data_IF_824020454327
#
_entry.id   IF_824020454327
#
_cell.length_a   1.000
_cell.length_b   1.000
_cell.length_c   1.000
_cell.angle_alpha   90.00
_cell.angle_beta   90.00
_cell.angle_gamma   90.00
#
_symmetry.space_group_name_H-M   'P 1'
#
loop_
_entity.id
_entity.type
_entity.pdbx_description
1 polymer ?
#
# COMPACT_ATOMS: atom_id res chain seq x y z
N UNK A 1 8.35 -26.70 15.59
CA UNK A 1 7.07 -25.58 15.53
C UNK A 1 6.18 -25.70 17.17
N UNK A 2 5.79 -24.55 17.47
CA UNK A 2 5.35 -24.27 19.16
C UNK A 2 3.94 -23.68 18.22
N UNK A 3 3.02 -24.35 19.28
CA UNK A 3 1.81 -23.36 18.93
C UNK A 3 0.74 -23.33 20.27
N UNK A 4 0.70 -22.20 20.84
CA UNK A 4 -0.17 -21.87 21.98
C UNK A 4 -1.44 -21.40 21.67
N UNK A 5 -2.47 -21.45 22.00
CA UNK A 5 -3.17 -20.67 22.50
C UNK A 5 -3.98 -20.49 24.13
N UNK A 6 -3.42 -19.13 23.96
CA UNK A 6 -3.20 -18.55 25.73
C UNK A 6 -1.76 -19.14 26.22
N UNK A 7 -2.36 -19.78 27.42
CA UNK A 7 -1.09 -20.99 28.42
C UNK A 7 -1.00 -21.94 27.94
N UNK A 8 -2.17 -22.72 27.09
CA UNK A 8 -2.22 -23.93 26.40
C UNK A 8 -1.43 -24.14 25.22
N UNK A 9 -0.67 -25.33 25.05
CA UNK A 9 0.24 -25.80 24.13
C UNK A 9 -0.64 -26.38 23.53
N UNK A 10 -0.49 -26.99 22.01
CA UNK A 10 -1.79 -27.27 21.19
C UNK A 10 -1.06 -28.04 20.35
N UNK A 11 0.40 -27.58 20.01
CA UNK A 11 1.56 -28.63 18.52
C UNK A 11 1.12 -29.65 18.40
N UNK A 12 0.75 -30.76 19.30
CA UNK A 12 0.72 -32.11 18.86
C UNK A 12 -0.51 -32.18 18.20
N UNK A 13 -1.53 -31.66 18.18
CA UNK A 13 -2.94 -31.46 17.73
C UNK A 13 -2.89 -31.19 16.02
N UNK A 14 -1.69 -30.37 16.13
CA UNK A 14 -1.83 -30.14 14.62
C UNK A 14 -1.47 -30.67 13.42
N UNK A 15 -2.77 -31.33 12.55
CA UNK A 15 -2.61 -31.96 11.25
C UNK A 15 -2.07 -31.17 10.04
N UNK A 16 -2.41 -30.02 9.81
CA UNK A 16 -2.37 -29.08 8.61
C UNK A 16 -1.79 -27.57 9.06
N UNK A 17 -1.16 -26.77 8.46
CA UNK A 17 -0.46 -25.62 8.52
C UNK A 17 -0.51 -25.44 6.98
N UNK A 18 -0.97 -23.62 7.27
CA UNK A 18 -0.83 -22.97 5.57
C UNK A 18 -0.75 -21.62 6.39
N UNK A 19 0.63 -20.63 6.22
CA UNK A 19 0.34 -19.22 6.67
C UNK A 19 0.66 -18.71 4.71
N UNK A 20 0.05 -17.62 4.56
CA UNK A 20 -0.17 -16.86 3.38
C UNK A 20 0.24 -15.28 3.25
N UNK A 21 0.83 -14.86 2.85
CA UNK A 21 0.77 -13.32 2.55
C UNK A 21 1.14 -13.07 1.51
N UNK A 22 1.03 -11.70 1.09
CA UNK A 22 0.89 -11.37 -0.23
C UNK A 22 1.20 -9.76 -0.17
N UNK A 23 1.77 -9.08 -0.95
CA UNK A 23 1.85 -7.74 -1.89
C UNK A 23 0.67 -7.47 -2.17
N UNK A 24 -0.16 -6.58 -2.15
CA UNK A 24 -1.61 -6.00 -3.38
C UNK A 24 -0.40 -5.59 -4.66
N UNK A 25 -1.22 -5.11 -5.62
CA UNK A 25 -1.12 -4.97 -6.88
C UNK A 25 0.68 -4.94 -7.37
N UNK A 26 0.96 -5.81 -6.94
CA UNK A 26 2.68 -6.15 -7.14
C UNK A 26 3.42 -4.58 -6.89
N UNK A 27 3.31 -4.04 -6.01
CA UNK A 27 4.16 -3.07 -5.91
C UNK A 27 4.95 -3.27 -4.51
N UNK A 28 6.28 -2.63 -4.90
CA UNK A 28 7.37 -3.06 -4.01
C UNK A 28 7.30 -2.34 -2.57
N UNK A 29 6.66 -1.38 -2.29
CA UNK A 29 6.73 -0.62 -1.29
C UNK A 29 5.22 -0.06 -0.72
N UNK A 30 5.31 0.57 0.28
CA UNK A 30 3.52 0.61 0.36
C UNK A 30 2.94 -0.09 0.74
N UNK A 31 3.11 -1.34 1.04
CA UNK A 31 2.14 -2.21 1.26
C UNK A 31 2.00 -2.13 3.10
N UNK A 32 0.50 -2.98 3.52
CA UNK A 32 0.98 -3.12 4.74
C UNK A 32 -0.29 -4.63 4.97
N UNK A 33 0.50 -5.59 4.26
CA UNK A 33 -0.22 -6.91 4.14
C UNK A 33 -1.13 -7.94 5.61
N UNK A 34 -1.24 -8.54 5.32
CA UNK A 34 -2.22 -9.31 6.34
C UNK A 34 -1.70 -10.39 6.52
N UNK A 35 -1.34 -11.50 7.35
CA UNK A 35 -0.52 -12.75 7.33
C UNK A 35 -1.98 -13.34 7.43
N UNK A 36 -2.14 -14.24 6.38
CA UNK A 36 -3.43 -15.22 6.62
C UNK A 36 -2.82 -16.24 7.31
N UNK A 37 -3.43 -17.23 8.38
CA UNK A 37 -3.24 -18.34 9.02
C UNK A 37 -4.03 -19.62 8.62
N UNK A 38 -4.14 -20.42 7.88
CA UNK A 38 -4.97 -21.61 8.62
C UNK A 38 -4.56 -22.80 9.08
N UNK A 39 -4.56 -23.12 10.06
CA UNK A 39 -4.46 -24.88 10.92
C UNK A 39 -5.60 -25.39 10.93
N UNK A 40 -5.28 -26.85 10.63
CA UNK A 40 -6.46 -27.68 10.86
C UNK A 40 -5.87 -28.66 12.11
N UNK A 41 -6.67 -28.79 13.16
CA UNK A 41 -6.56 -29.67 14.51
C UNK A 41 -6.99 -30.59 14.77
N UNK A 42 -6.53 -31.71 15.14
CA UNK A 42 -7.27 -32.87 15.95
C UNK A 42 -7.73 -32.57 16.80
N UNK A 43 -9.57 -32.60 17.15
CA UNK A 43 -10.08 -32.13 18.39
C UNK A 43 -10.72 -33.34 18.51
N UNK A 44 -10.27 -34.78 18.40
CA UNK A 44 -11.54 -35.88 19.04
C UNK A 44 -12.01 -35.65 19.99
N UNK A 45 -11.48 -35.16 20.97
CA UNK A 45 -11.76 -35.08 22.48
C UNK A 45 -12.34 -33.76 22.61
N UNK A 46 -12.87 -32.58 21.86
CA UNK A 46 -13.28 -31.51 22.10
C UNK A 46 -12.67 -30.18 23.18
N UNK A 47 -11.52 -30.59 23.41
CA UNK A 47 -10.48 -28.98 24.36
C UNK A 47 -10.67 -28.10 23.02
N UNK A 48 -11.17 -28.21 22.07
CA UNK A 48 -10.87 -27.08 21.16
C UNK A 48 -12.43 -26.37 21.01
N UNK A 49 -13.35 -27.16 21.00
CA UNK A 49 -14.56 -26.87 21.12
C UNK A 49 -14.87 -25.49 21.67
N UNK A 50 -14.76 -24.97 22.59
CA UNK A 50 -14.71 -23.92 23.15
C UNK A 50 -13.81 -22.40 22.99
N UNK A 51 -13.06 -22.25 21.90
CA UNK A 51 -12.16 -21.39 21.63
C UNK A 51 -13.17 -20.00 22.16
N UNK A 52 -11.98 -18.95 22.66
CA UNK A 52 -12.31 -17.63 22.70
C UNK A 52 -11.53 -16.61 21.92
N UNK A 53 -12.41 -16.50 20.99
CA UNK A 53 -12.12 -15.61 19.82
C UNK A 53 -10.94 -14.17 20.30
N UNK A 54 -11.30 -13.75 21.26
CA UNK A 54 -10.42 -12.77 21.73
C UNK A 54 -9.25 -12.97 22.29
N UNK A 55 -8.51 -14.50 22.40
CA UNK A 55 -7.27 -14.73 22.87
C UNK A 55 -6.61 -15.08 21.71
N UNK A 56 -4.99 -14.62 22.06
CA UNK A 56 -4.24 -14.71 20.54
C UNK A 56 -3.74 -15.87 20.64
N UNK A 57 -3.34 -16.38 19.03
CA UNK A 57 -2.32 -18.43 18.91
C UNK A 57 -1.46 -17.18 18.69
N UNK A 58 -0.10 -17.79 19.65
CA UNK A 58 1.12 -17.93 19.30
C UNK A 58 1.67 -19.09 18.71
N UNK A 59 2.28 -18.77 17.27
CA UNK A 59 2.59 -19.34 16.61
C UNK A 59 4.69 -19.29 16.26
N UNK A 60 5.40 -20.03 17.04
CA UNK A 60 6.67 -20.43 16.75
C UNK A 60 7.11 -21.59 15.33
N UNK A 61 7.43 -21.05 14.49
CA UNK A 61 7.87 -22.36 13.55
C UNK A 61 9.28 -22.93 14.02
N UNK A 62 9.78 -22.48 14.24
CA UNK A 62 11.42 -23.66 15.06
C UNK A 62 12.05 -22.64 16.32
N UNK A 63 12.86 -22.91 16.70
CA UNK A 63 13.30 -22.25 17.59
C UNK A 63 14.35 -20.95 16.98
N UNK A 64 14.60 -20.91 16.35
CA UNK A 64 15.20 -19.42 15.33
C UNK A 64 14.68 -18.85 14.85
N UNK A 65 13.05 -18.88 14.73
CA UNK A 65 11.87 -18.51 14.21
C UNK A 65 11.42 -17.52 15.31
N UNK A 66 10.78 -16.24 14.85
CA UNK A 66 9.80 -15.35 15.89
C UNK A 66 8.69 -15.36 15.65
N UNK A 67 8.38 -15.51 17.21
CA UNK A 67 6.89 -15.73 17.29
C UNK A 67 6.01 -14.50 17.01
N UNK A 68 4.90 -15.36 16.25
CA UNK A 68 4.17 -14.43 15.44
C UNK A 68 2.85 -15.08 16.26
N UNK A 69 1.54 -13.90 15.98
CA UNK A 69 0.02 -13.58 16.76
C UNK A 69 -0.73 -13.44 15.92
N UNK A 70 -1.52 -14.36 16.38
CA UNK A 70 -3.25 -14.57 15.50
C UNK A 70 -4.12 -14.79 16.02
N UNK A 71 -5.32 -13.84 15.26
CA UNK A 71 -6.62 -13.77 16.02
C UNK A 71 -7.55 -14.69 15.08
N UNK A 72 -8.27 -15.38 15.71
CA UNK A 72 -9.55 -15.90 14.62
C UNK A 72 -10.87 -14.89 15.22
N UNK A 73 -10.79 -14.60 13.85
CA UNK A 73 -12.28 -13.52 13.89
C UNK A 73 -13.33 -13.88 13.26
N UNK A 74 -13.66 -15.00 12.92
CA UNK A 74 -15.38 -15.81 12.87
C UNK A 74 -15.23 -16.83 13.63
N UNK A 75 -16.17 -17.12 14.20
CA UNK A 75 -16.23 -18.24 15.69
C UNK A 75 -16.40 -19.87 14.79
N UNK A 76 -15.43 -20.41 15.08
CA UNK A 76 -15.32 -21.49 14.47
C UNK A 76 -16.49 -22.63 14.89
N UNK A 77 -16.68 -23.59 13.28
CA UNK A 77 -17.47 -24.66 14.09
C UNK A 77 -17.54 -25.70 15.42
N UNK A 78 -18.27 -26.11 16.28
CA UNK A 78 -18.37 -26.90 17.41
C UNK A 78 -18.51 -28.08 17.01
N UNK A 79 -18.05 -29.06 17.87
CA UNK A 79 -18.29 -30.45 18.19
C UNK A 79 -17.48 -31.22 16.64
N UNK A 80 -16.72 -30.65 15.81
CA UNK A 80 -16.00 -31.18 14.79
C UNK A 80 -14.67 -32.41 15.70
N UNK A 81 -14.82 -33.38 14.81
CA UNK A 81 -13.25 -34.10 15.08
C UNK A 81 -12.44 -33.83 14.66
N UNK A 82 -11.95 -32.74 13.81
CA UNK A 82 -11.25 -31.85 13.15
C UNK A 82 -11.66 -30.75 12.64
N UNK A 83 -10.87 -29.50 13.34
CA UNK A 83 -10.88 -28.33 13.76
C UNK A 83 -10.43 -27.43 12.64
N UNK A 84 -11.02 -26.57 12.06
CA UNK A 84 -10.20 -26.11 11.11
C UNK A 84 -10.15 -24.26 11.34
N UNK A 85 -9.30 -23.37 11.59
CA UNK A 85 -9.03 -22.53 12.12
C UNK A 85 -8.59 -21.51 10.76
N UNK A 86 -9.24 -20.58 10.57
CA UNK A 86 -9.11 -19.12 9.89
C UNK A 86 -8.43 -18.07 10.71
N UNK A 87 -7.18 -17.63 11.13
CA UNK A 87 -6.68 -16.74 11.98
C UNK A 87 -5.94 -15.60 10.88
N UNK A 88 -5.72 -14.05 11.11
CA UNK A 88 -5.03 -13.26 10.43
C UNK A 88 -4.48 -12.85 12.13
N UNK A 89 -3.23 -11.77 11.54
CA UNK A 89 -2.45 -10.97 12.36
C UNK A 89 -3.23 -9.77 12.24
N UNK A 90 -2.54 -9.18 13.33
CA UNK A 90 -2.76 -7.57 13.98
C UNK A 90 -3.05 -6.52 12.51
N UNK A 91 -2.47 -6.63 11.51
CA UNK A 91 -2.84 -5.78 10.49
C UNK A 91 -4.37 -5.68 9.76
N UNK A 92 -5.04 -7.34 9.93
CA UNK A 92 -6.63 -7.37 9.94
C UNK A 92 -7.35 -6.28 9.94
N UNK A 93 -6.91 -5.96 11.31
CA UNK A 93 -7.66 -4.64 12.19
C UNK A 93 -7.68 -3.48 11.14
N UNK A 94 -6.81 -3.23 10.47
CA UNK A 94 -6.37 -1.40 9.74
C UNK A 94 -7.19 -1.29 9.21
N UNK A 95 -8.41 -2.24 8.64
CA UNK A 95 -9.46 -2.06 7.29
C UNK A 95 -10.67 -1.33 7.97
N UNK A 96 -10.37 -0.34 9.17
CA UNK A 96 -11.00 0.44 9.62
C UNK A 96 -10.89 1.86 9.13
N UNK A 97 -12.35 2.78 8.95
CA UNK A 97 -11.90 4.24 8.42
C UNK A 97 -11.14 5.04 9.27
N UNK A 98 -10.22 5.83 8.89
CA UNK A 98 -9.56 7.02 9.76
C UNK A 98 -10.49 7.78 9.85
N UNK A 99 -11.13 7.89 11.25
CA UNK A 99 -12.03 8.76 11.84
C UNK A 99 -11.05 9.83 12.87
N UNK A 100 -10.40 10.83 12.00
CA UNK A 100 -9.65 11.50 12.64
C UNK A 100 -10.42 12.70 14.01
N UNK A 101 -10.30 13.20 15.11
CA UNK A 101 -10.38 13.98 15.53
C UNK A 101 -9.07 15.13 15.83
N UNK A 102 -8.21 15.12 15.35
CA UNK A 102 -7.26 16.05 14.77
C UNK A 102 -7.72 17.01 14.64
N UNK A 103 -6.97 18.29 14.56
CA UNK A 103 -7.12 19.98 14.06
C UNK A 103 -6.07 20.40 13.12
N UNK A 104 -5.97 20.03 11.53
CA UNK A 104 -5.36 20.08 10.84
C UNK A 104 -4.78 21.27 10.55
N UNK A 105 -3.44 21.88 9.77
CA UNK A 105 -2.62 20.69 9.83
C UNK A 105 -1.91 19.90 10.86
N UNK A 106 -1.35 18.66 10.49
CA UNK A 106 -0.96 17.71 11.97
C UNK A 106 0.57 17.36 11.12
N UNK A 107 1.31 16.86 11.89
CA UNK A 107 2.30 15.96 11.49
C UNK A 107 2.13 14.93 11.97
N UNK A 108 2.55 13.66 10.80
CA UNK A 108 2.57 12.38 10.42
C UNK A 108 3.31 11.91 12.11
N UNK A 109 4.11 12.11 12.99
CA UNK A 109 3.95 11.80 14.14
C UNK A 109 2.79 12.16 15.17
N UNK A 110 1.52 13.09 14.75
CA UNK A 110 0.40 13.02 15.60
C UNK A 110 -0.42 12.71 14.87
N UNK A 111 -0.44 12.08 13.48
CA UNK A 111 -1.34 11.51 12.81
C UNK A 111 -1.11 9.54 13.41
N UNK A 112 0.46 9.44 13.57
CA UNK A 112 0.32 7.75 13.72
C UNK A 112 0.29 8.01 15.49
N UNK A 113 0.76 8.83 16.20
CA UNK A 113 -0.17 8.81 17.98
C UNK A 113 -1.35 8.80 17.60
N UNK A 114 -2.16 9.42 16.87
CA UNK A 114 -3.55 9.15 16.63
C UNK A 114 -4.15 7.96 16.52
N UNK A 115 -3.60 7.33 15.55
CA UNK A 115 -3.94 6.09 14.73
C UNK A 115 -3.77 4.95 16.14
N UNK A 116 -2.45 4.96 16.82
CA UNK A 116 -2.40 4.51 17.95
C UNK A 116 -3.00 4.24 19.35
N UNK A 117 -3.98 5.58 19.35
CA UNK A 117 -5.35 5.30 20.00
C UNK A 117 -6.46 5.06 19.85
N UNK A 118 -6.75 4.68 18.48
CA UNK A 118 -8.05 4.43 17.75
C UNK A 118 -7.80 3.17 17.30
N UNK A 119 -6.64 2.42 17.40
CA UNK A 119 -6.12 1.13 17.05
C UNK A 119 -6.05 0.45 18.00
N UNK A 120 -5.24 0.52 19.11
CA UNK A 120 -4.71 -0.17 19.85
C UNK A 120 -3.54 -0.38 19.96
N UNK A 121 -3.21 -0.44 18.44
CA UNK A 121 -1.67 -0.99 18.23
C UNK A 121 -0.35 0.08 18.60
N UNK A 122 0.34 -0.61 18.98
CA UNK A 122 1.40 0.25 19.04
C UNK A 122 2.70 0.18 17.75
N UNK A 123 2.98 1.73 17.80
CA UNK A 123 3.83 1.62 16.40
C UNK A 123 5.36 1.58 16.62
N UNK A 124 6.19 0.87 16.28
CA UNK A 124 7.43 0.76 16.16
C UNK A 124 8.22 1.64 15.36
N UNK A 125 8.58 2.83 16.20
CA UNK A 125 9.16 4.30 14.80
C UNK A 125 10.84 4.35 14.75
N UNK A 126 11.16 3.36 15.28
CA UNK A 126 12.25 2.88 15.02
C UNK A 126 12.59 3.07 13.77
N UNK A 127 13.33 3.50 12.27
CA UNK A 127 13.53 2.79 11.29
C UNK A 127 12.94 4.33 10.56
N UNK A 128 11.74 5.12 11.08
CA UNK A 128 10.81 5.70 10.43
C UNK A 128 12.12 7.46 10.39
N UNK A 129 12.40 7.76 9.67
CA UNK A 129 13.14 8.58 9.61
C UNK A 129 12.24 9.86 10.14
N UNK A 130 13.00 11.00 9.93
CA UNK A 130 12.72 12.41 11.22
C UNK A 130 12.06 13.27 10.36
N UNK A 131 12.37 13.12 8.88
CA UNK A 131 11.67 13.92 7.80
C UNK A 131 9.97 13.10 7.93
N UNK A 132 10.19 12.40 7.65
CA UNK A 132 9.11 11.72 7.85
C UNK A 132 8.21 11.91 8.97
N UNK A 133 7.99 11.43 10.12
CA UNK A 133 7.84 12.26 10.93
C UNK A 133 7.21 13.57 11.22
N UNK A 134 8.14 14.65 10.85
CA UNK A 134 8.16 15.73 11.15
C UNK A 134 6.71 16.35 10.43
N UNK A 135 7.22 15.67 8.77
CA UNK A 135 6.65 16.02 7.26
C UNK A 135 4.76 16.38 8.23
N UNK A 136 4.30 18.02 7.74
CA UNK A 136 3.01 18.48 7.86
C UNK A 136 2.28 17.92 6.93
N UNK A 137 1.06 17.43 7.31
CA UNK A 137 0.14 17.20 6.05
C UNK A 137 -1.05 17.96 6.38
N UNK A 138 -1.96 18.64 6.01
CA UNK A 138 -2.81 19.77 5.87
C UNK A 138 -4.37 19.06 5.75
N UNK A 139 -4.42 17.92 5.02
CA UNK A 139 -5.83 17.33 4.88
C UNK A 139 -5.83 15.48 5.17
N UNK A 140 -6.81 15.26 5.53
CA UNK A 140 -7.50 14.19 5.54
C UNK A 140 -8.38 13.28 4.77
N UNK A 141 -8.80 12.16 4.61
CA UNK A 141 -10.14 11.79 3.83
C UNK A 141 -10.24 10.85 4.99
N UNK A 142 -11.85 10.88 5.32
CA UNK A 142 -12.34 9.98 6.59
C UNK A 142 -13.06 8.53 5.61
N UNK A 143 -13.20 8.78 4.28
CA UNK A 143 -13.64 7.90 3.79
C UNK A 143 -12.61 6.42 3.43
N UNK A 144 -10.84 6.79 3.71
CA UNK A 144 -9.81 6.00 3.48
C UNK A 144 -9.69 5.40 4.60
N UNK A 145 -9.21 3.85 4.70
CA UNK A 145 -9.04 3.30 6.41
C UNK A 145 -7.72 3.61 6.35
N UNK A 146 -7.47 3.00 7.26
CA UNK A 146 -6.19 3.41 8.39
C UNK A 146 -5.25 2.59 7.60
N UNK A 147 -5.59 1.87 7.24
CA UNK A 147 -4.28 0.72 6.13
C UNK A 147 -3.29 1.23 5.16
N UNK A 148 -4.51 2.48 4.23
CA UNK A 148 -3.62 2.77 3.28
C UNK A 148 -3.04 4.07 3.73
N UNK A 149 -3.52 5.03 5.05
CA UNK A 149 -2.63 5.51 5.48
C UNK A 149 -1.29 5.70 5.93
N UNK A 150 -1.26 4.25 6.64
CA UNK A 150 -0.24 3.55 6.93
C UNK A 150 1.10 2.80 5.71
N UNK A 151 0.08 2.83 4.88
CA UNK A 151 0.97 2.47 3.20
C UNK A 151 1.43 3.72 2.54
N UNK A 152 1.07 4.69 2.52
CA UNK A 152 1.33 5.92 2.36
C UNK A 152 2.66 6.59 3.07
N UNK A 153 2.47 6.08 4.44
CA UNK A 153 3.66 6.86 5.41
C UNK A 153 4.79 6.05 4.78
N UNK A 154 4.40 5.05 5.02
CA UNK A 154 5.61 3.58 4.33
C UNK A 154 6.58 4.17 3.21
N UNK A 155 5.26 4.80 2.22
CA UNK A 155 6.56 4.63 0.66
C UNK A 155 6.99 5.75 0.59
N UNK A 156 6.71 6.89 1.59
CA UNK A 156 7.57 8.05 1.84
C UNK A 156 9.23 7.92 2.18
N UNK A 157 9.14 6.81 2.32
CA UNK A 157 10.94 5.96 2.87
C UNK A 157 11.11 4.48 2.36
N UNK A 158 10.22 4.52 1.50
CA UNK A 158 10.86 2.58 0.88
C UNK A 158 10.25 1.99 1.58
N UNK A 159 9.38 1.64 2.99
CA UNK A 159 9.13 0.71 3.56
C UNK A 159 7.72 -0.12 2.95
N UNK A 160 7.57 -1.00 4.17
CA UNK A 160 5.90 -1.64 4.25
C UNK A 160 5.87 -1.86 5.51
N UNK A 161 4.93 -2.07 5.81
CA UNK A 161 4.23 -2.12 7.63
C UNK A 161 3.62 -3.82 7.75
N UNK A 162 4.44 -4.29 8.60
CA UNK A 162 4.33 -5.32 9.49
C UNK A 162 3.20 -5.54 10.93
N UNK A 163 2.60 -6.64 10.93
CA UNK A 163 2.50 -6.92 12.39
C UNK A 163 3.76 -7.14 13.46
N UNK A 164 4.54 -6.55 14.14
CA UNK A 164 5.23 -7.73 15.26
C UNK A 164 4.64 -7.78 16.84
N UNK A 165 4.86 -8.64 17.75
CA UNK A 165 4.27 -8.52 18.77
C UNK A 165 2.81 -9.02 18.95
N UNK A 166 2.42 -8.65 19.71
CA UNK A 166 0.97 -9.48 20.25
C UNK A 166 0.04 -7.91 19.79
N UNK A 167 0.36 -6.81 19.87
CA UNK A 167 -0.35 -5.48 19.79
C UNK A 167 0.37 -4.13 18.87
N UNK A 168 1.78 -4.89 18.04
CA UNK A 168 2.47 -3.88 17.49
C UNK A 168 2.87 -3.95 16.14
N UNK A 169 2.72 -2.98 15.32
CA UNK A 169 2.97 -2.95 14.11
C UNK A 169 4.65 -2.05 13.99
N UNK A 170 5.25 -2.62 12.92
CA UNK A 170 6.47 -1.88 12.27
C UNK A 170 6.51 -1.60 11.03
N UNK A 171 7.29 -0.51 10.56
CA UNK A 171 7.36 0.04 9.17
C UNK A 171 8.99 -0.83 9.24
N UNK A 172 9.06 -1.54 8.05
CA UNK A 172 10.20 -2.13 7.75
C UNK A 172 10.67 -1.99 6.33
N UNK A 173 11.70 -0.67 5.90
CA UNK A 173 12.41 -0.54 5.35
C UNK A 173 12.60 -1.71 3.97
N UNK A 174 12.90 -1.13 2.93
CA UNK A 174 13.35 -2.13 1.59
C UNK A 174 14.81 -2.36 1.98
N UNK A 175 15.50 -3.47 1.93
CA UNK A 175 17.37 -3.43 1.89
C UNK A 175 17.50 -3.70 0.40
N UNK A 176 18.90 -3.77 0.06
CA UNK A 176 19.72 -3.50 -1.23
C UNK A 176 20.31 -5.08 -0.88
N UNK A 177 20.27 -5.28 0.16
CA UNK A 177 21.48 -6.76 0.22
C UNK A 177 19.79 -7.76 0.65
N UNK A 178 20.54 -8.87 0.29
CA UNK A 178 19.66 -10.33 0.15
C UNK A 178 19.43 -10.64 1.57
N UNK A 179 18.41 -10.52 2.33
CA UNK A 179 17.99 -11.24 3.51
C UNK A 179 18.31 -12.83 4.01
N UNK A 180 18.27 -13.34 2.97
CA UNK A 180 18.76 -14.58 3.47
C UNK A 180 19.62 -15.20 2.26
N UNK A 181 20.09 -16.59 2.33
CA UNK A 181 20.45 -17.53 1.21
C UNK A 181 19.86 -18.78 1.15
N UNK A 182 19.09 -19.29 0.01
CA UNK A 182 19.02 -20.87 -0.25
C UNK A 182 19.55 -21.44 -1.23
N UNK A 183 19.90 -22.38 -0.98
CA UNK A 183 20.30 -23.68 -2.16
C UNK A 183 19.81 -24.42 -2.70
N UNK A 184 17.90 -24.85 -1.86
CA UNK A 184 17.36 -26.11 -2.50
C UNK A 184 16.30 -25.33 -3.00
N UNK A 185 16.12 -24.56 -4.26
CA UNK A 185 15.17 -24.65 -4.83
C UNK A 185 14.74 -25.85 -5.78
N UNK A 186 13.41 -26.42 -5.13
CA UNK A 186 13.08 -27.43 -6.19
C UNK A 186 12.51 -27.02 -7.69
N UNK A 187 11.53 -26.11 -7.63
CA UNK A 187 11.09 -25.33 -8.69
C UNK A 187 10.63 -24.08 -9.08
N UNK A 188 11.43 -23.14 -10.50
CA UNK A 188 11.01 -21.62 -10.51
C UNK A 188 11.15 -21.51 -11.92
N UNK A 189 10.26 -20.65 -12.28
CA UNK A 189 10.08 -19.84 -13.07
C UNK A 189 11.30 -18.34 -13.50
N UNK A 190 12.20 -18.48 -13.95
CA UNK A 190 13.15 -17.20 -13.61
C UNK A 190 13.00 -16.35 -15.27
N UNK A 191 12.65 -15.20 -14.59
CA UNK A 191 12.08 -14.10 -15.90
C UNK A 191 13.47 -12.87 -15.80
N UNK A 192 13.02 -11.80 -16.52
CA UNK A 192 13.87 -10.58 -16.63
C UNK A 192 14.33 -10.02 -15.53
N UNK A 193 15.78 -9.83 -15.58
CA UNK A 193 16.30 -8.69 -14.43
C UNK A 193 15.70 -7.88 -14.43
N UNK A 194 15.10 -6.89 -12.97
CA UNK A 194 14.52 -6.04 -12.44
C UNK A 194 15.95 -5.47 -12.48
N UNK A 195 16.21 -3.84 -12.58
CA UNK A 195 17.14 -3.27 -11.74
C UNK A 195 16.40 -1.61 -11.71
N UNK A 196 15.96 -1.27 -10.45
CA UNK A 196 15.37 -0.11 -10.38
C UNK A 196 16.13 1.27 -11.31
N UNK A 197 15.16 2.03 -11.95
CA UNK A 197 16.46 2.88 -12.41
C UNK A 197 15.69 4.47 -12.25
N UNK A 198 14.37 4.69 -11.70
CA UNK A 198 13.83 5.68 -11.70
C UNK A 198 12.32 5.75 -10.49
N UNK A 199 11.88 6.47 -9.94
CA UNK A 199 11.16 6.75 -9.20
C UNK A 199 10.14 8.04 -9.46
N UNK A 200 9.17 8.04 -9.72
CA UNK A 200 7.53 8.02 -10.00
C UNK A 200 6.48 8.53 -9.80
N UNK A 201 6.09 9.51 -9.10
CA UNK A 201 5.06 10.13 -8.17
C UNK A 201 3.99 10.72 -9.20
N UNK A 202 3.12 10.33 -9.85
CA UNK A 202 1.78 11.57 -9.96
C UNK A 202 1.33 12.17 -9.42
N UNK A 203 1.92 13.73 -9.24
CA UNK A 203 1.32 14.82 -8.41
C UNK A 203 0.65 15.71 -9.48
N UNK A 204 -0.86 15.55 -9.61
CA UNK A 204 -1.51 16.36 -10.08
C UNK A 204 -1.34 16.84 -11.76
N UNK A 205 -0.34 18.14 -12.18
CA UNK A 205 -0.32 18.50 -13.40
C UNK A 205 1.48 18.31 -13.39
N UNK A 206 1.71 18.25 -12.42
CA UNK A 206 3.36 18.26 -11.99
C UNK A 206 3.50 16.69 -11.30
N UNK A 207 4.03 16.01 -12.42
CA UNK A 207 4.65 14.59 -12.19
C UNK A 207 6.24 14.77 -11.04
N UNK A 208 6.30 14.07 -9.91
CA UNK A 208 7.48 14.80 -9.50
C UNK A 208 7.97 12.98 -9.94
N UNK A 209 9.75 13.14 -10.06
CA UNK A 209 10.17 12.36 -10.42
C UNK A 209 11.60 12.21 -10.58
N UNK A 210 12.63 11.13 -10.27
CA UNK A 210 14.60 10.80 -10.55
C UNK A 210 14.82 10.18 -10.49
N UNK A 211 15.84 10.13 -11.84
CA UNK A 211 16.35 8.66 -12.32
C UNK A 211 16.18 9.06 -13.71
N UNK A 212 16.71 7.80 -14.80
CA UNK A 212 16.48 7.64 -15.66
C UNK A 212 15.10 6.99 -16.06
N UNK A 213 14.40 7.67 -17.05
CA UNK A 213 13.23 7.62 -17.98
C UNK A 213 13.44 5.94 -18.92
N UNK A 214 14.66 5.28 -19.00
CA UNK A 214 14.73 4.25 -19.67
C UNK A 214 14.89 3.28 -19.32
N UNK A 215 14.41 3.05 -18.25
CA UNK A 215 14.63 1.57 -17.16
C UNK A 215 13.71 1.46 -16.09
N UNK A 216 13.55 0.62 -15.64
CA UNK A 216 12.56 0.13 -14.64
C UNK A 216 11.94 1.19 -13.84
N UNK A 217 10.91 1.78 -13.40
CA UNK A 217 10.06 3.29 -12.69
C UNK A 217 9.38 2.21 -11.86
N UNK A 218 9.62 2.93 -10.30
CA UNK A 218 9.27 2.20 -9.14
C UNK A 218 8.35 3.93 -9.32
N UNK A 219 6.40 3.28 -9.43
CA UNK A 219 5.44 4.19 -9.45
C UNK A 219 5.12 4.09 -7.57
N UNK A 220 5.26 5.27 -7.44
CA UNK A 220 4.10 5.73 -5.87
C UNK A 220 2.86 5.65 -6.04
N UNK A 221 2.20 5.54 -5.16
CA UNK A 221 0.65 5.42 -5.06
C UNK A 221 0.32 6.67 -5.76
N UNK A 222 -0.66 6.38 -6.71
CA UNK A 222 -1.23 7.57 -7.37
C UNK A 222 -2.26 8.25 -6.32
N UNK A 223 -2.42 7.77 -5.12
CA UNK A 223 -3.94 7.93 -4.45
C UNK A 223 -3.04 8.65 -3.43
N UNK A 224 -1.63 8.39 -3.04
CA UNK A 224 -1.04 8.89 -1.85
C UNK A 224 -0.84 10.65 -1.68
N UNK A 225 -1.44 11.52 -0.81
CA UNK A 225 -1.72 12.22 -0.88
C UNK A 225 -0.12 13.19 -0.41
N UNK A 226 0.97 12.34 0.82
CA UNK A 226 2.04 12.47 1.17
C UNK A 226 3.03 12.73 0.26
N UNK A 227 3.24 12.31 -0.97
CA UNK A 227 3.78 11.64 -1.75
C UNK A 227 4.19 13.04 -2.55
N UNK A 228 4.31 14.47 -1.88
CA UNK A 228 3.94 15.66 -3.04
C UNK A 228 5.03 16.77 -3.10
N UNK A 229 6.19 16.61 -2.39
CA UNK A 229 7.59 17.26 -2.59
C UNK A 229 8.41 16.20 -3.66
N UNK A 230 9.58 16.85 -3.48
CA UNK A 230 10.67 16.37 -4.98
C UNK A 230 11.71 15.68 -3.60
N UNK A 231 11.97 16.31 -2.86
CA UNK A 231 12.81 15.72 -1.63
C UNK A 231 12.85 14.68 -1.25
N UNK A 232 11.09 14.03 -1.19
CA UNK A 232 10.92 12.88 -0.52
C UNK A 232 11.18 12.03 -1.97
N UNK A 233 10.63 12.23 -3.11
CA UNK A 233 11.35 10.92 -4.46
C UNK A 233 12.42 11.26 -4.63
N UNK A 234 13.70 12.15 -4.12
CA UNK A 234 14.64 12.37 -3.78
C UNK A 234 15.29 11.51 -3.16
N UNK A 235 14.61 11.06 -1.96
CA UNK A 235 15.09 10.37 -0.80
C UNK A 235 14.94 8.62 -1.21
N UNK A 236 13.48 8.41 -1.73
CA UNK A 236 13.31 6.85 -2.41
C UNK A 236 14.47 6.65 -3.09
N UNK A 237 14.50 7.40 -4.11
CA UNK A 237 15.17 7.44 -5.22
C UNK A 237 16.59 6.58 -4.74
N UNK A 238 17.01 7.62 -3.94
CA UNK A 238 19.12 7.08 -3.11
C UNK A 238 18.83 6.22 -2.49
N UNK A 239 17.71 5.85 -1.44
CA UNK A 239 17.72 4.71 -1.40
C UNK A 239 17.64 3.63 -2.11
N UNK A 240 16.70 3.27 -3.27
CA UNK A 240 16.56 2.43 -3.91
C UNK A 240 17.21 2.33 -4.93
N UNK A 241 18.25 3.29 -5.74
CA UNK A 241 18.86 2.95 -7.18
C UNK A 241 19.75 2.08 -7.16
N UNK A 242 19.68 1.53 -7.83
CA UNK A 242 20.30 0.13 -8.77
C UNK A 242 19.98 -1.02 -7.85
N UNK A 243 19.16 -1.18 -6.83
CA UNK A 243 18.24 -2.34 -6.61
C UNK A 243 18.12 -3.32 -7.97
N UNK A 244 18.76 -4.44 -7.88
CA UNK A 244 18.58 -5.42 -8.92
C UNK A 244 17.83 -7.02 -8.33
N UNK A 245 17.37 -7.47 -8.83
CA UNK A 245 17.02 -8.73 -8.87
C UNK A 245 16.48 -9.34 -9.92
N UNK A 246 16.34 -10.77 -9.86
CA UNK A 246 15.37 -11.63 -10.67
C UNK A 246 13.64 -11.39 -10.19
N UNK A 247 13.06 -11.22 -11.44
CA UNK A 247 11.51 -11.81 -11.27
C UNK A 247 11.35 -13.04 -11.24
N UNK A 248 10.21 -13.53 -10.34
CA UNK A 248 10.27 -15.29 -10.15
C UNK A 248 9.06 -15.33 -10.14
N UNK A 249 8.73 -16.56 -10.17
CA UNK A 249 7.13 -17.36 -10.10
C UNK A 249 7.30 -19.06 -9.98
N UNK A 250 6.37 -19.06 -9.02
CA UNK A 250 6.10 -20.45 -8.38
C UNK A 250 7.73 -21.23 -7.67
N UNK A 251 8.23 -20.34 -7.20
CA UNK A 251 9.43 -20.63 -6.78
C UNK A 251 9.27 -21.57 -5.10
N UNK A 252 9.72 -22.76 -5.13
CA UNK A 252 9.50 -23.57 -4.17
C UNK A 252 10.93 -24.01 -3.49
N UNK A 253 10.95 -23.22 -2.02
CA UNK A 253 11.84 -23.99 -2.01
C UNK A 253 11.72 -24.65 -0.09
N UNK A 254 12.57 -24.76 0.47
CA UNK A 254 12.68 -25.04 1.90
C UNK A 254 12.39 -23.31 3.21
N UNK A 255 11.47 -23.75 3.79
CA UNK A 255 10.54 -21.94 4.27
C UNK A 255 12.39 -21.93 5.07
N UNK A 256 12.55 -20.72 4.92
CA UNK A 256 13.65 -19.84 5.47
C UNK A 256 12.68 -18.71 6.34
N UNK A 257 13.73 -19.18 8.06
CA UNK A 257 12.94 -18.40 9.18
C UNK A 257 12.68 -16.36 8.50
N UNK A 258 11.75 -16.39 9.22
CA UNK A 258 11.29 -14.53 9.27
C UNK A 258 11.43 -14.56 8.07
N UNK A 259 10.69 -14.81 6.90
CA UNK A 259 10.82 -14.48 5.62
C UNK A 259 9.12 -13.53 5.19
N UNK A 260 9.61 -12.47 4.98
CA UNK A 260 8.61 -11.53 4.51
C UNK A 260 8.36 -11.28 3.01
N UNK A 261 7.16 -10.86 2.34
CA UNK A 261 7.14 -9.83 0.89
C UNK A 261 8.13 -8.92 1.49
N UNK A 262 8.82 -8.53 0.12
CA UNK A 262 9.61 -7.20 0.25
C UNK A 262 11.11 -7.74 0.66
N UNK A 263 11.48 -8.76 1.01
CA UNK A 263 12.66 -9.09 1.20
C UNK A 263 13.60 -9.29 -0.03
N UNK A 264 14.70 -9.71 -0.23
CA UNK A 264 15.64 -10.38 -1.41
C UNK A 264 16.26 -11.76 -0.90
N UNK A 265 16.30 -12.57 -1.54
CA UNK A 265 16.39 -13.56 -1.80
C UNK A 265 17.72 -14.57 -2.64
N UNK A 266 18.78 -14.52 -2.01
CA UNK A 266 20.19 -15.02 -2.69
C UNK A 266 20.03 -16.75 -2.87
N UNK A 267 20.17 -17.40 -4.39
CA UNK A 267 19.99 -18.33 -4.63
C UNK A 267 21.97 -18.61 -4.58
N UNK A 268 21.96 -19.90 -4.67
CA UNK A 268 23.26 -20.79 -4.40
C UNK A 268 24.46 -20.01 -4.26
N UNK A 269 24.29 -18.90 -3.25
CA UNK A 269 25.37 -17.79 -3.00
C UNK A 269 25.79 -17.52 -4.26
N UNK A 270 25.03 -16.74 -4.60
CA UNK A 270 24.85 -15.37 -5.97
C UNK A 270 24.80 -16.02 -7.15
N UNK A 271 24.12 -16.96 -7.45
CA UNK A 271 23.75 -17.49 -8.79
C UNK A 271 22.16 -16.44 -8.83
N UNK A 272 21.86 -16.20 -8.65
CA UNK A 272 20.76 -14.86 -8.87
C UNK A 272 20.26 -14.50 -7.44
N UNK A 273 19.89 -13.12 -7.21
CA UNK A 273 18.83 -13.09 -6.13
C UNK A 273 17.55 -12.49 -7.00
N UNK A 274 16.59 -12.85 -5.86
CA UNK A 274 15.20 -13.04 -6.15
C UNK A 274 13.95 -11.86 -5.37
N UNK A 275 13.42 -11.56 -5.85
CA UNK A 275 12.69 -10.69 -4.77
C UNK A 275 11.13 -11.65 -4.34
N UNK A 276 10.56 -11.56 -2.70
CA UNK A 276 9.85 -11.75 -2.54
C UNK A 276 8.22 -10.87 -2.48
N UNK A 277 7.41 -11.25 -3.37
CA UNK A 277 5.90 -10.65 -3.49
C UNK A 277 4.90 -11.20 -2.52
N UNK A 278 4.93 -12.78 -2.57
CA UNK A 278 4.29 -13.16 -2.17
C UNK A 278 4.75 -14.63 -1.38
N UNK A 279 4.30 -14.99 -0.40
CA UNK A 279 4.76 -16.31 0.20
C UNK A 279 4.03 -17.22 1.11
N UNK A 280 3.51 -18.36 0.52
CA UNK A 280 3.32 -19.39 1.23
C UNK A 280 3.91 -20.47 1.94
N UNK A 281 3.86 -20.48 2.94
CA UNK A 281 4.81 -21.44 3.84
C UNK A 281 3.51 -22.63 4.07
N UNK A 282 3.76 -24.15 3.90
CA UNK A 282 2.67 -25.12 4.17
C UNK A 282 3.60 -25.86 4.72
N UNK A 283 2.95 -26.53 5.87
CA UNK A 283 3.46 -27.94 6.76
C UNK A 283 2.36 -28.73 6.84
N UNK A 284 2.76 -30.29 6.81
CA UNK A 284 1.87 -31.24 6.92
C UNK A 284 2.75 -32.31 7.38
N UNK A 285 1.84 -33.32 7.91
CA UNK A 285 2.37 -34.47 8.58
C UNK A 285 3.32 -34.67 9.13
N UNK A 286 4.46 -33.75 9.62
CA UNK A 286 5.20 -33.93 10.28
C UNK A 286 6.67 -33.64 9.63
N UNK A 287 6.57 -32.96 7.95
CA UNK A 287 7.75 -32.93 7.37
C UNK A 287 8.22 -31.43 7.66
N UNK A 288 8.98 -30.79 6.62
CA UNK A 288 9.64 -29.49 6.55
C UNK A 288 8.90 -29.02 6.23
N UNK A 289 8.78 -27.72 6.60
CA UNK A 289 7.82 -25.95 5.56
C UNK A 289 8.35 -26.20 4.50
N UNK A 290 7.53 -25.91 3.44
CA UNK A 290 8.19 -25.75 2.40
C UNK A 290 7.36 -24.26 2.12
N UNK A 291 8.14 -23.28 1.81
CA UNK A 291 7.79 -22.26 0.92
C UNK A 291 7.56 -21.98 -0.52
N UNK A 292 6.26 -21.93 -1.24
CA UNK A 292 6.15 -21.20 -2.35
C UNK A 292 6.29 -19.32 -2.73
N UNK A 293 6.99 -19.26 -3.67
CA UNK A 293 7.26 -17.96 -3.47
C UNK A 293 7.19 -16.95 -5.16
N UNK A 294 5.96 -16.13 -5.34
CA UNK A 294 6.45 -15.41 -6.50
C UNK A 294 7.30 -13.80 -6.04
N UNK A 295 7.56 -13.28 -7.10
CA UNK A 295 8.82 -12.46 -6.75
C UNK A 295 8.10 -11.12 -8.36
N UNK A 296 7.05 -10.66 -8.34
CA UNK A 296 6.82 -10.16 -9.25
C UNK A 296 6.50 -8.58 -8.95
N UNK A 297 6.98 -7.72 -9.39
CA UNK A 297 7.00 -6.14 -9.70
C UNK A 297 6.17 -5.63 -10.92
N UNK A 298 5.94 -4.58 -10.61
CA UNK A 298 5.24 -4.03 -11.51
C UNK A 298 6.11 -3.34 -12.38
N UNK A 299 6.12 -3.20 -13.95
CA UNK A 299 7.58 -2.97 -14.39
C UNK A 299 7.11 -1.26 -15.68
N UNK A 300 8.33 -0.96 -16.08
CA UNK A 300 7.58 0.25 -16.95
C UNK A 300 6.54 -0.10 -18.39
N UNK A 301 6.81 -1.76 -18.24
CA UNK A 301 5.74 -2.02 -19.40
C UNK A 301 4.27 -1.63 -18.83
N UNK A 302 3.99 -1.76 -17.83
CA UNK A 302 2.83 -1.98 -17.05
C UNK A 302 2.27 -0.38 -17.02
N UNK A 303 3.48 0.40 -16.87
CA UNK A 303 3.04 2.24 -17.19
C UNK A 303 1.71 2.39 -17.73
N UNK A 304 1.43 1.77 -19.43
CA UNK A 304 -0.06 1.84 -19.79
C UNK A 304 -1.59 1.12 -19.25
N UNK A 305 -1.00 0.27 -18.31
CA UNK A 305 -1.91 -0.43 -17.41
C UNK A 305 -2.48 0.32 -16.12
N UNK A 306 -1.56 1.60 -15.89
CA UNK A 306 -1.52 1.98 -14.51
C UNK A 306 -3.11 2.42 -14.69
N UNK A 307 -4.37 2.49 -13.49
CA UNK A 307 -5.61 2.77 -13.64
C UNK A 307 -5.26 4.31 -13.94
N UNK A 308 -5.94 5.21 -15.04
CA UNK A 308 -5.94 6.55 -14.86
C UNK A 308 -6.52 6.75 -13.39
N UNK A 309 -5.74 7.52 -12.41
CA UNK A 309 -6.06 8.54 -11.70
C UNK A 309 -7.36 8.39 -11.91
N UNK A 310 -8.08 8.65 -11.30
CA UNK A 310 -9.77 8.96 -11.34
C UNK A 310 -9.73 10.17 -11.45
N UNK A 311 -10.32 11.07 -11.87
CA UNK A 311 -10.80 12.24 -12.20
C UNK A 311 -10.70 13.44 -10.95
N UNK A 312 -11.83 12.26 -9.84
CA UNK A 312 -11.97 12.54 -8.62
C UNK A 312 -10.42 12.75 -7.69
N UNK A 313 -9.78 11.74 -7.76
CA UNK A 313 -8.49 11.87 -7.11
C UNK A 313 -7.81 12.85 -7.47
N UNK A 314 -7.52 13.42 -8.67
CA UNK A 314 -6.53 14.62 -9.27
C UNK A 314 -7.39 15.71 -9.17
N UNK A 315 -8.80 15.51 -8.69
CA UNK A 315 -9.15 17.08 -8.19
C UNK A 315 -9.00 17.05 -7.06
N UNK A 316 -9.27 16.15 -5.75
CA UNK A 316 -8.66 16.15 -4.43
C UNK A 316 -7.47 16.68 -4.14
N UNK A 317 -5.78 15.81 -5.10
CA UNK A 317 -4.64 16.31 -4.71
C UNK A 317 -4.48 17.98 -5.29
N UNK A 318 -5.29 18.34 -6.21
CA UNK A 318 -5.37 19.76 -6.56
C UNK A 318 -5.70 20.89 -5.37
N UNK A 319 -6.76 20.04 -5.03
CA UNK A 319 -7.42 20.91 -4.00
C UNK A 319 -6.64 21.14 -2.63
N UNK A 320 -5.76 19.96 -2.11
CA UNK A 320 -4.98 19.90 -1.21
C UNK A 320 -3.81 20.70 -1.53
N UNK A 321 -2.91 21.08 -2.95
CA UNK A 321 -2.08 21.61 -3.14
C UNK A 321 -2.41 23.55 -2.71
N UNK A 322 -3.83 23.58 -3.11
CA UNK A 322 -4.06 24.81 -3.55
C UNK A 322 -4.34 25.59 -2.02
N UNK A 323 -5.15 24.79 -0.78
CA UNK A 323 -5.46 25.04 0.36
C UNK A 323 -4.17 24.91 1.05
N UNK A 324 -2.95 24.20 0.54
CA UNK A 324 -1.76 24.84 1.17
C UNK A 324 -0.79 25.38 0.85
N UNK A 325 -1.13 26.49 -0.37
CA UNK A 325 -0.49 27.19 -0.66
C UNK A 325 -1.25 28.58 -0.37
N UNK A 326 -2.63 28.15 0.00
CA UNK A 326 -3.53 29.50 0.39
C UNK A 326 -3.42 30.12 2.21
N UNK A 327 -2.47 28.59 2.64
CA UNK A 327 -2.07 28.58 3.59
C UNK A 327 -0.63 29.40 4.09
N UNK A 328 -0.02 28.66 3.69
CA UNK A 328 1.43 29.51 2.82
C UNK A 328 1.14 31.02 3.05
N UNK A 329 0.65 31.53 2.29
CA UNK A 329 0.08 32.94 1.80
C UNK A 329 -0.52 33.58 2.94
N UNK A 330 -1.35 33.00 3.44
CA UNK A 330 -1.58 33.68 4.63
C UNK A 330 -0.63 33.71 5.85
N UNK A 331 0.06 32.91 5.95
CA UNK A 331 0.94 32.55 6.61
C UNK A 331 1.98 34.29 6.84
N UNK A 332 2.54 34.42 5.22
CA UNK A 332 3.61 35.02 4.78
C UNK A 332 2.62 36.40 4.87
N UNK A 333 1.61 36.67 4.55
CA UNK A 333 0.45 37.72 4.94
C UNK A 333 0.55 38.23 6.31
N UNK A 334 0.63 36.98 7.06
CA UNK A 334 0.60 37.76 8.79
C UNK A 334 1.74 38.04 9.15
N UNK A 335 2.83 37.32 8.97
CA UNK A 335 4.09 37.66 8.90
C UNK A 335 5.03 39.08 8.59
N UNK A 336 4.01 39.47 7.37
CA UNK A 336 4.30 41.20 6.87
C UNK A 336 3.85 42.56 7.64
N UNK A 337 2.65 42.09 7.94
CA UNK A 337 1.86 43.00 8.70
C UNK A 337 2.44 43.05 10.20
N UNK A 338 3.69 42.86 10.15
CA UNK A 338 4.56 42.88 11.39
C UNK A 338 4.00 42.78 12.78
N UNK A 339 4.35 41.80 13.66
CA UNK A 339 4.36 40.91 14.84
C UNK A 339 3.79 41.75 15.78
N UNK A 340 2.73 42.29 16.00
CA UNK A 340 2.55 42.52 17.54
C UNK A 340 0.99 41.99 17.83
N UNK A 341 1.22 41.22 19.05
CA UNK A 341 0.20 40.55 19.58
C UNK A 341 -0.83 39.95 18.80
N UNK A 342 -1.16 39.30 18.51
CA UNK A 342 -2.20 38.08 18.39
C UNK A 342 -1.94 37.09 17.23
N UNK A 343 -1.83 35.76 17.89
CA UNK A 343 -2.02 34.38 17.43
C UNK A 343 -3.10 35.23 17.24
N UNK A 344 -3.25 35.32 15.77
CA UNK A 344 -4.76 35.58 15.53
C UNK A 344 -5.23 33.97 15.11
N UNK A 345 -5.90 33.56 16.38
CA UNK A 345 -6.41 31.71 16.18
C UNK A 345 -6.30 32.00 14.42
N UNK A 346 -5.63 30.74 13.66
CA UNK A 346 -5.92 30.61 12.12
C UNK A 346 -7.81 29.44 12.35
N UNK A 347 -8.32 30.32 12.93
CA UNK A 347 -9.51 29.87 12.97
C UNK A 347 -9.92 30.03 11.12
N UNK A 348 -9.27 29.30 10.20
CA UNK A 348 -9.57 29.20 9.45
C UNK A 348 -10.84 28.29 9.27
N UNK A 349 -12.30 29.30 9.80
CA UNK A 349 -13.28 28.54 9.99
C UNK A 349 -13.45 27.26 8.87
N UNK A 350 -14.00 26.23 9.71
CA UNK A 350 -14.68 24.84 8.47
C UNK A 350 -15.46 25.86 7.49
N UNK A 351 -16.31 26.42 7.40
CA UNK A 351 -17.08 27.38 6.59
C UNK A 351 -15.86 28.03 5.13
N UNK A 352 -15.02 28.47 5.61
CA UNK A 352 -14.36 28.87 4.45
C UNK A 352 -13.20 27.79 3.61
N UNK A 353 -13.54 26.96 4.09
CA UNK A 353 -12.70 25.54 3.41
C UNK A 353 -14.23 25.22 2.98
N UNK A 354 -14.82 24.45 3.29
CA UNK A 354 -16.24 24.27 3.20
C UNK A 354 -16.66 24.93 2.06
N UNK A 355 -16.64 26.26 1.85
CA UNK A 355 -17.28 27.55 1.03
C UNK A 355 -16.42 27.05 -0.36
N UNK A 356 -15.26 27.29 -0.24
CA UNK A 356 -14.07 26.46 -1.17
C UNK A 356 -13.85 25.15 -2.51
N UNK A 357 -14.58 24.26 -1.24
CA UNK A 357 -15.23 22.93 -1.39
C UNK A 357 -16.02 23.11 -2.30
N UNK A 358 -17.25 23.69 -2.30
CA UNK A 358 -18.03 23.72 -3.02
C UNK A 358 -17.78 24.31 -4.19
N UNK A 359 -17.32 25.60 -4.24
CA UNK A 359 -17.36 26.47 -4.96
C UNK A 359 -16.36 25.21 -6.23
N UNK A 360 -15.59 24.65 -6.03
CA UNK A 360 -14.45 23.69 -6.63
C UNK A 360 -15.43 22.78 -6.98
N UNK A 361 -15.77 22.07 -5.94
CA UNK A 361 -17.26 21.02 -6.67
C UNK A 361 -17.95 21.50 -7.93
N UNK A 362 -18.62 22.27 -7.52
CA UNK A 362 -19.63 23.30 -8.85
C UNK A 362 -18.76 23.88 -9.86
N UNK A 363 -17.56 24.22 -10.12
CA UNK A 363 -16.79 24.31 -11.24
C UNK A 363 -16.16 22.87 -11.91
N UNK A 364 -15.70 21.73 -11.05
CA UNK A 364 -15.81 20.49 -11.37
C UNK A 364 -16.96 20.11 -11.86
N UNK A 365 -18.38 19.83 -11.44
CA UNK A 365 -19.56 19.71 -11.67
C UNK A 365 -19.66 20.65 -13.14
N UNK A 366 -19.44 21.45 -13.29
CA UNK A 366 -19.48 22.65 -14.50
C UNK A 366 -18.73 21.83 -15.46
N UNK A 367 -17.32 21.76 -15.62
CA UNK A 367 -16.36 21.57 -16.17
C UNK A 367 -16.73 19.72 -16.28
N UNK A 368 -17.29 19.07 -15.85
CA UNK A 368 -17.77 17.96 -16.17
C UNK A 368 -18.77 18.07 -17.14
N UNK A 369 -19.61 18.59 -17.05
CA UNK A 369 -21.16 18.87 -17.71
C UNK A 369 -20.36 19.57 -19.07
N UNK A 370 -19.46 20.65 -19.04
CA UNK A 370 -19.01 21.01 -20.22
C UNK A 370 -18.44 19.98 -21.27
N UNK A 371 -17.70 19.74 -20.54
CA UNK A 371 -16.79 17.92 -21.23
C UNK A 371 -17.70 17.08 -21.29
N UNK A 372 -18.90 16.48 -20.92
CA UNK A 372 -20.13 15.47 -21.12
C UNK A 372 -21.11 16.59 -22.69
N UNK A 373 -21.31 17.97 -22.41
CA UNK A 373 -21.62 18.57 -23.54
C UNK A 373 -21.12 18.39 -24.78
N UNK A 374 -19.47 18.55 -24.46
CA UNK A 374 -18.75 18.37 -25.75
C UNK A 374 -18.53 17.16 -25.97
N UNK A 375 -18.93 16.12 -25.34
CA UNK A 375 -19.08 14.55 -26.28
C UNK A 375 -20.13 14.64 -27.00
N UNK A 376 -21.22 15.40 -26.52
CA UNK A 376 -22.74 14.87 -27.44
C UNK A 376 -22.43 16.25 -28.21
N UNK A 377 -21.36 16.90 -28.42
CA UNK A 377 -21.34 17.75 -29.95
C UNK A 377 -20.60 17.16 -30.83
N UNK A 378 -20.10 16.09 -31.17
CA UNK A 378 -19.76 15.04 -32.07
C UNK A 378 -20.92 15.36 -33.21
N UNK A 379 -21.03 16.50 -34.23
CA UNK A 379 -21.82 16.37 -35.03
C UNK A 379 -20.91 15.85 -36.70
N UNK A 380 -21.07 14.72 -36.98
CA UNK A 380 -20.56 14.52 -38.23
C UNK A 380 -21.33 15.18 -39.08
N UNK A 381 -20.81 16.42 -39.99
CA UNK A 381 -21.39 16.35 -40.87
C UNK A 381 -20.91 15.86 -42.12
N UNK A 382 -21.46 16.15 -43.27
CA UNK A 382 -21.82 15.21 -44.24
C UNK A 382 -21.13 15.89 -45.78
N UNK A 383 -20.42 16.25 -46.62
CA UNK A 383 -20.57 16.76 -48.12
C UNK A 383 -20.20 15.72 -48.56
N UNK A 384 -21.05 15.82 -49.83
CA UNK A 384 -20.50 14.96 -51.25
C UNK A 384 -19.56 15.64 -51.77
N UNK A 385 -18.22 14.78 -52.09
CA UNK A 385 -17.20 15.00 -52.75
C UNK A 385 -17.48 14.80 -54.31
N UNK A 386 -17.45 15.65 -55.09
CA UNK A 386 -17.60 15.78 -56.97
C UNK A 386 -15.80 14.67 -57.39
N UNK A 387 -15.18 14.25 -56.50
CA UNK A 387 -13.91 13.80 -57.00
C UNK A 387 -13.62 12.55 -56.13
N UNK A 388 -14.42 12.86 -54.77
CA UNK A 388 -14.11 11.48 -54.12
C UNK A 388 -13.17 11.73 -52.81
N UNK A 389 -12.14 12.32 -53.36
CA UNK A 389 -10.71 12.77 -52.79
C UNK A 389 -10.28 13.84 -52.41
N UNK A 390 -11.04 15.21 -53.06
CA UNK A 390 -10.71 16.72 -51.90
C UNK A 390 -11.85 16.56 -51.53
N UNK A 391 -11.69 17.14 -49.84
CA UNK A 391 -13.14 17.39 -49.47
C UNK A 391 -13.63 18.93 -49.84
N UNK A 392 -14.89 19.15 -50.06
CA UNK A 392 -16.06 20.10 -50.85
C UNK A 392 -15.61 21.54 -49.23
N UNK A 393 -15.34 22.36 -49.77
CA UNK A 393 -15.44 23.30 -49.74
C UNK A 393 -16.41 24.06 -48.81
N UNK A 394 -18.03 24.25 -49.16
CA UNK A 394 -19.15 23.97 -48.81
C UNK A 394 -20.36 23.11 -48.70
N UNK A 395 -21.11 23.14 -48.22
CA UNK A 395 -22.57 22.34 -48.54
C UNK A 395 -22.44 21.26 -47.01
N UNK A 396 -22.29 21.08 -46.19
CA UNK A 396 -21.72 20.48 -45.09
C UNK A 396 -22.87 19.79 -44.58
N UNK A 397 -23.49 19.18 -43.99
CA UNK A 397 -24.59 18.87 -43.40
C UNK A 397 -24.71 18.10 -42.23
N UNK A 398 -25.66 17.58 -41.28
CA UNK A 398 -25.23 16.92 -40.19
C UNK A 398 -26.43 15.69 -40.75
N UNK A 399 -26.90 15.42 -41.46
CA UNK A 399 -27.44 14.63 -42.72
C UNK A 399 -26.43 13.63 -43.78
N UNK A 400 -26.13 12.62 -43.62
CA UNK A 400 -25.66 11.37 -44.48
C UNK A 400 -26.12 12.21 -45.68
N UNK A 401 -25.71 12.08 -46.87
CA UNK A 401 -26.18 11.83 -48.37
C UNK A 401 -26.82 11.24 -48.54
N UNK A 402 -27.96 10.98 -49.17
CA UNK A 402 -28.88 9.61 -49.62
C UNK A 402 -28.26 9.03 -50.76
#
# INVERSE_FOLDING_TARGET
MLIKYGETNVTDRLLDYKMSVSFADCRMIGNVPSIELTMKFDNYDGILDNIDISKYWEVKENDASDTRYFKVYDQPEKYTKELTLKMYDNNYSLDTAYDTKLSYPVTIKDQLDEIESLTGLSIIREGIPQYVLDKSVSWYDNTIVIRNYLGWIAELFAANVYAEGIDSIRFVPIEKTAFATTQDLTDYEKNEVYTLTRVYAENGLNPLSKGDETGNTLFIDSTNLYADEQSIIDSIYDRLKGLTFNQVKNVTMISIDNLLPGALVNYNSNEFTFFVSDLTVNYKGGQFSMSTVDGSVTTKNEEKTVKRVSNTTRIRKLQVQQDQESLKLDIIAKEQEGINDKMAQLSLSNEKISLRVTEVEEKAGEAIKQAQGSVKKFVCEYASSTDGVTPPETGWSETAPT
#
